data_IF_159056375862
#
_entry.id   IF_159056375862
#
_cell.length_a   1.000
_cell.length_b   1.000
_cell.length_c   1.000
_cell.angle_alpha   90.00
_cell.angle_beta   90.00
_cell.angle_gamma   90.00
#
_symmetry.space_group_name_H-M   'P 1'
#
loop_
_entity.id
_entity.type
_entity.pdbx_description
1 polymer ?
#
# COMPACT_ATOMS: atom_id res chain seq x y z
N UNK A 1 -6.25 -20.77 -7.64
CA UNK A 1 -5.10 -19.74 -8.21
C UNK A 1 -4.00 -19.15 -6.77
N UNK A 2 -3.50 -17.97 -7.86
CA UNK A 2 -2.29 -18.02 -6.92
C UNK A 2 -2.28 -16.46 -5.98
N UNK A 3 -3.07 -16.01 -6.36
CA UNK A 3 -3.81 -14.57 -5.58
C UNK A 3 -4.87 -14.41 -4.69
N UNK A 4 -4.73 -13.66 -4.02
CA UNK A 4 -5.33 -13.11 -2.89
C UNK A 4 -6.47 -12.68 -3.27
N UNK A 5 -6.66 -11.37 -4.64
CA UNK A 5 -7.11 -11.14 -5.22
C UNK A 5 -7.87 -11.15 -6.31
N UNK A 6 -9.30 -11.31 -6.99
CA UNK A 6 -10.09 -11.73 -7.97
C UNK A 6 -9.95 -10.99 -9.22
N UNK A 7 -9.20 -11.60 -9.96
CA UNK A 7 -9.42 -10.47 -11.65
C UNK A 7 -10.34 -11.13 -12.55
N UNK A 8 -11.37 -11.56 -12.12
CA UNK A 8 -11.74 -12.50 -13.22
C UNK A 8 -12.98 -12.20 -12.75
N UNK A 9 -13.75 -11.59 -11.92
CA UNK A 9 -15.13 -11.72 -11.39
C UNK A 9 -15.78 -11.09 -12.10
N UNK A 10 -15.65 -10.25 -12.77
CA UNK A 10 -16.18 -9.94 -14.44
C UNK A 10 -14.90 -9.86 -15.36
N UNK A 11 -14.49 -9.18 -16.92
CA UNK A 11 -13.63 -8.82 -17.06
C UNK A 11 -13.42 -7.31 -16.87
N UNK A 12 -12.45 -7.63 -16.26
CA UNK A 12 -12.32 -6.14 -15.48
C UNK A 12 -11.30 -5.14 -16.39
N UNK A 13 -11.48 -4.00 -16.88
CA UNK A 13 -10.88 -3.25 -17.70
C UNK A 13 -9.83 -2.22 -17.20
N UNK A 14 -9.50 -2.21 -15.63
CA UNK A 14 -8.18 -2.03 -14.69
C UNK A 14 -7.81 -3.10 -14.31
N UNK A 15 -6.43 -2.47 -13.84
CA UNK A 15 -5.88 -3.31 -12.94
C UNK A 15 -6.60 -3.32 -11.24
N UNK A 16 -5.57 -4.23 -10.64
CA UNK A 16 -6.03 -4.16 -9.51
C UNK A 16 -5.01 -4.39 -8.59
N UNK A 17 -4.63 -4.29 -7.14
CA UNK A 17 -3.90 -4.68 -6.15
C UNK A 17 -4.22 -5.98 -5.55
N UNK A 18 -3.29 -6.78 -5.17
CA UNK A 18 -2.86 -8.27 -4.87
C UNK A 18 -1.63 -8.55 -4.12
N UNK A 19 -2.31 -9.83 -4.12
CA UNK A 19 -0.59 -10.58 -3.07
C UNK A 19 -0.18 -12.12 -3.73
N UNK A 20 0.75 -12.18 -3.42
CA UNK A 20 1.49 -13.78 -4.07
C UNK A 20 1.65 -14.18 -2.71
N UNK A 21 1.18 -15.27 -1.91
CA UNK A 21 1.20 -15.69 -0.52
C UNK A 21 1.65 -17.31 -0.85
N UNK A 22 3.17 -17.53 0.14
CA UNK A 22 3.17 -18.69 0.45
C UNK A 22 2.06 -19.51 0.72
N UNK A 23 2.40 -20.95 0.69
CA UNK A 23 1.37 -22.35 1.57
C UNK A 23 1.16 -22.23 3.09
N UNK A 24 1.84 -21.20 3.95
CA UNK A 24 1.52 -20.88 4.77
C UNK A 24 0.52 -19.77 5.72
N UNK A 25 0.74 -18.89 4.48
CA UNK A 25 -0.07 -17.55 4.31
C UNK A 25 0.49 -16.33 4.67
N UNK A 26 1.89 -16.57 4.46
CA UNK A 26 2.38 -15.41 4.29
C UNK A 26 3.05 -14.77 3.23
N UNK A 27 3.08 -13.46 2.95
CA UNK A 27 3.43 -12.49 1.50
C UNK A 27 4.69 -12.86 0.98
N UNK A 28 4.88 -13.05 -0.34
CA UNK A 28 5.47 -13.50 -1.22
C UNK A 28 6.36 -11.82 -1.75
N UNK A 29 5.17 -11.61 -1.94
CA UNK A 29 5.15 -9.93 -3.12
C UNK A 29 3.85 -9.64 -2.94
N UNK A 30 3.87 -8.23 -2.60
CA UNK A 30 2.71 -6.78 -3.17
C UNK A 30 3.05 -6.85 -4.84
N UNK A 31 1.49 -6.75 -5.53
CA UNK A 31 1.52 -6.89 -6.68
C UNK A 31 0.15 -6.06 -6.94
N UNK A 32 0.40 -5.25 -8.60
CA UNK A 32 -1.01 -4.86 -9.23
C UNK A 32 -0.47 -5.81 -9.99
N UNK A 33 -2.04 -5.99 -10.57
CA UNK A 33 -2.30 -6.75 -12.11
C UNK A 33 -3.02 -6.35 -12.76
N UNK A 34 -2.30 -5.36 -14.03
CA UNK A 34 -3.27 -5.19 -15.00
C UNK A 34 -3.86 -5.68 -16.34
N UNK A 35 -4.98 -5.78 -16.94
CA UNK A 35 -5.41 -6.59 -18.06
C UNK A 35 -3.90 -5.93 -19.13
N UNK A 36 -3.86 -6.61 -20.00
CA UNK A 36 -3.24 -6.47 -21.44
C UNK A 36 -4.26 -5.21 -22.22
N UNK A 37 -3.57 -4.22 -22.83
CA UNK A 37 -4.05 -3.06 -23.24
C UNK A 37 -4.23 -3.93 -24.86
N UNK A 38 -5.17 -4.39 -25.44
CA UNK A 38 -5.08 -4.63 -26.83
C UNK A 38 -5.40 -3.18 -28.06
N UNK A 39 -4.72 -3.96 -28.83
CA UNK A 39 -4.58 -2.74 -30.47
C UNK A 39 -5.96 -3.24 -31.19
N UNK A 40 -6.64 -2.08 -31.82
CA UNK A 40 -7.72 -2.07 -32.03
C UNK A 40 -7.61 -3.55 -33.25
N UNK A 41 -6.76 -4.03 -33.96
CA UNK A 41 -6.41 -5.21 -34.69
C UNK A 41 -6.63 -6.56 -33.48
N UNK A 42 -5.54 -6.43 -32.25
CA UNK A 42 -6.10 -7.45 -31.91
C UNK A 42 -7.26 -7.36 -31.01
N UNK A 43 -7.93 -6.62 -31.10
CA UNK A 43 -9.57 -6.64 -30.23
C UNK A 43 -10.71 -7.18 -31.03
N UNK A 44 -10.00 -7.26 -32.37
CA UNK A 44 -10.92 -8.27 -33.38
C UNK A 44 -11.20 -9.61 -33.16
N UNK A 45 -9.61 -10.25 -32.90
CA UNK A 45 -8.89 -11.65 -32.91
C UNK A 45 -9.75 -11.83 -31.53
N UNK A 46 -9.92 -13.80 -31.59
CA UNK A 46 -10.22 -14.33 -30.41
C UNK A 46 -9.27 -14.72 -29.39
N UNK A 47 -8.39 -13.74 -29.29
CA UNK A 47 -6.79 -13.96 -28.39
C UNK A 47 -6.88 -14.28 -27.11
N UNK A 48 -6.06 -15.16 -26.53
CA UNK A 48 -6.17 -15.88 -25.12
C UNK A 48 -5.92 -14.17 -24.32
N UNK A 49 -6.71 -14.15 -22.95
CA UNK A 49 -6.02 -12.86 -22.09
C UNK A 49 -5.51 -12.88 -21.79
N UNK A 50 -4.38 -11.86 -21.54
CA UNK A 50 -3.24 -11.90 -21.18
C UNK A 50 -3.38 -10.48 -19.90
N UNK A 51 -2.20 -10.81 -19.26
CA UNK A 51 -2.07 -9.88 -18.06
C UNK A 51 -0.76 -9.21 -17.75
N UNK A 52 -0.37 -7.97 -17.07
CA UNK A 52 0.83 -8.02 -17.12
C UNK A 52 0.40 -7.68 -15.44
N UNK A 53 1.90 -7.97 -14.54
CA UNK A 53 2.16 -7.79 -13.10
C UNK A 53 3.25 -6.52 -12.95
N UNK A 54 3.07 -6.02 -12.32
CA UNK A 54 3.48 -4.86 -11.69
C UNK A 54 4.04 -6.04 -10.65
N UNK A 55 5.57 -5.44 -9.55
CA UNK A 55 6.04 -6.62 -8.63
C UNK A 55 7.42 -5.12 -8.55
N UNK A 56 8.09 -5.15 -7.64
CA UNK A 56 9.44 -5.02 -6.72
C UNK A 56 10.62 -5.47 -7.94
N UNK A 57 10.79 -4.57 -8.52
CA UNK A 57 12.25 -5.03 -9.10
C UNK A 57 13.02 -5.83 -8.92
N UNK A 58 13.33 -5.61 -7.74
CA UNK A 58 14.57 -7.37 -7.39
C UNK A 58 13.38 -8.46 -7.01
N UNK A 59 12.54 -8.73 -7.28
CA UNK A 59 11.82 -9.67 -7.42
C UNK A 59 11.35 -10.55 -7.96
N UNK A 60 11.73 -9.80 -9.19
CA UNK A 60 10.47 -10.38 -11.04
C UNK A 60 11.19 -11.71 -11.01
N UNK A 61 12.47 -12.33 -10.44
CA UNK A 61 13.49 -13.55 -10.77
C UNK A 61 12.45 -14.21 -10.03
N UNK A 62 12.56 -13.97 -8.76
CA UNK A 62 11.70 -14.89 -7.42
C UNK A 62 10.20 -15.18 -8.03
N UNK A 63 9.56 -14.59 -8.38
CA UNK A 63 7.93 -14.80 -8.49
C UNK A 63 8.10 -15.42 -9.94
N UNK A 64 9.14 -15.15 -10.85
CA UNK A 64 8.85 -16.14 -12.31
C UNK A 64 9.18 -17.03 -11.93
N UNK A 65 9.77 -17.64 -10.99
CA UNK A 65 10.16 -19.05 -10.36
C UNK A 65 9.20 -19.89 -9.48
N UNK A 66 8.71 -18.96 -8.79
CA UNK A 66 7.05 -18.68 -8.17
C UNK A 66 6.05 -19.40 -9.09
N UNK A 67 5.56 -18.74 -9.71
CA UNK A 67 4.58 -18.88 -10.90
C UNK A 67 5.26 -20.36 -12.28
N UNK A 68 6.16 -20.42 -12.22
CA UNK A 68 6.44 -21.51 -12.99
C UNK A 68 6.32 -23.03 -12.26
N UNK A 69 6.81 -22.65 -10.93
CA UNK A 69 6.48 -23.89 -10.03
C UNK A 69 5.01 -24.36 -10.12
N UNK A 70 4.33 -23.53 -10.48
CA UNK A 70 2.74 -23.82 -10.68
C UNK A 70 1.66 -23.72 -11.88
N UNK A 71 2.59 -23.85 -12.47
CA UNK A 71 2.18 -23.73 -14.11
C UNK A 71 1.89 -25.29 -14.36
N UNK A 72 1.83 -26.22 -13.70
CA UNK A 72 1.47 -27.61 -13.82
C UNK A 72 0.30 -27.34 -15.18
N UNK A 73 0.64 -28.35 -16.27
CA UNK A 73 0.12 -28.47 -17.81
C UNK A 73 -1.12 -27.39 -17.89
N UNK A 74 -0.84 -26.37 -17.34
CA UNK A 74 -1.63 -25.08 -17.24
C UNK A 74 -0.85 -24.13 -19.04
N UNK A 75 -1.76 -24.03 -19.49
CA UNK A 75 -2.14 -23.25 -21.18
C UNK A 75 -1.41 -21.76 -20.88
N UNK A 76 -0.26 -21.18 -20.11
CA UNK A 76 -0.05 -20.19 -19.82
C UNK A 76 1.81 -19.48 -20.38
N UNK A 77 1.64 -18.58 -21.04
CA UNK A 77 2.94 -18.57 -21.24
C UNK A 77 3.43 -16.84 -20.28
N UNK A 78 4.93 -17.37 -19.61
CA UNK A 78 5.12 -16.55 -18.91
C UNK A 78 6.28 -15.66 -19.45
N UNK A 79 6.64 -14.58 -19.40
CA UNK A 79 7.72 -14.00 -19.78
C UNK A 79 7.98 -12.65 -18.94
N UNK A 80 8.81 -12.62 -18.42
CA UNK A 80 9.85 -11.12 -17.72
C UNK A 80 9.96 -10.44 -18.95
N UNK A 81 9.18 -8.64 -18.53
CA UNK A 81 9.84 -7.75 -19.14
C UNK A 81 11.16 -7.24 -18.97
N UNK A 82 11.82 -6.94 -20.00
CA UNK A 82 12.97 -5.96 -19.43
C UNK A 82 12.56 -4.38 -19.47
N UNK A 83 13.91 -4.04 -19.42
CA UNK A 83 13.77 -2.48 -18.77
C UNK A 83 13.59 -1.90 -19.92
N UNK A 84 12.76 -0.96 -20.46
CA UNK A 84 12.53 -0.28 -21.05
C UNK A 84 11.13 -0.45 -21.90
N UNK A 85 10.52 -2.21 -22.16
CA UNK A 85 9.55 -2.18 -22.16
C UNK A 85 8.32 -2.01 -22.11
N UNK A 86 8.20 -1.50 -20.58
CA UNK A 86 6.96 -0.82 -20.35
C UNK A 86 7.76 0.11 -18.71
N UNK A 87 6.60 1.53 -18.85
CA UNK A 87 7.36 1.86 -17.53
C UNK A 87 6.17 2.23 -16.71
N UNK A 88 6.36 2.27 -15.27
CA UNK A 88 5.01 2.41 -14.03
C UNK A 88 5.00 3.97 -13.82
N UNK A 89 3.76 3.95 -13.76
CA UNK A 89 3.93 5.37 -13.18
C UNK A 89 2.71 5.77 -11.86
N UNK A 90 2.44 6.75 -10.97
CA UNK A 90 1.65 7.12 -10.16
C UNK A 90 1.14 8.81 -10.15
N UNK A 91 0.02 8.45 -10.42
CA UNK A 91 -0.55 10.56 -10.70
C UNK A 91 -1.45 10.33 -9.73
N UNK A 92 -1.31 11.89 -8.98
CA UNK A 92 -2.86 12.23 -7.94
C UNK A 92 -2.59 13.51 -8.66
N UNK A 93 -3.97 13.78 -7.04
CA UNK A 93 -4.14 15.17 -7.27
C UNK A 93 -4.24 15.23 -5.41
N UNK A 94 -4.08 16.44 -5.06
CA UNK A 94 -4.10 16.50 -3.32
C UNK A 94 -5.83 16.92 -3.54
N UNK A 95 -6.55 16.42 -2.72
CA UNK A 95 -7.99 16.84 -2.44
C UNK A 95 -8.16 17.16 -0.79
N UNK A 96 -9.04 18.08 -0.78
CA UNK A 96 -9.67 18.41 0.59
C UNK A 96 -9.96 17.44 1.66
N UNK A 97 -10.71 16.75 0.40
CA UNK A 97 -10.97 15.53 1.20
C UNK A 97 -11.58 14.31 0.66
N UNK A 98 -10.19 13.62 0.71
CA UNK A 98 -9.96 12.10 0.17
C UNK A 98 -10.68 11.15 0.60
N UNK A 99 -12.13 10.61 -0.25
CA UNK A 99 -13.05 9.85 0.06
C UNK A 99 -12.38 8.56 -1.00
N UNK A 100 -13.24 7.58 0.00
CA UNK A 100 -12.90 6.24 -1.18
C UNK A 100 -13.79 6.17 -2.25
N UNK A 101 -14.63 7.09 -2.39
CA UNK A 101 -15.87 7.51 -3.61
C UNK A 101 -15.01 8.57 -4.30
N UNK A 102 -14.09 9.22 -4.22
CA UNK A 102 -13.71 10.39 -5.77
C UNK A 102 -13.30 9.16 -7.13
N UNK A 103 -13.61 8.18 -6.57
CA UNK A 103 -13.09 7.48 -7.73
C UNK A 103 -13.93 5.99 -8.14
N UNK A 104 -15.52 6.47 -8.92
CA UNK A 104 -16.25 5.14 -9.10
C UNK A 104 -15.91 4.91 -10.49
N UNK A 105 -14.95 3.54 -9.68
CA UNK A 105 -14.26 2.33 -10.68
C UNK A 105 -15.07 1.86 -11.73
N UNK A 106 -16.69 1.75 -11.83
CA UNK A 106 -17.58 1.35 -12.54
C UNK A 106 -18.38 2.25 -13.54
N UNK A 107 -18.08 3.72 -13.91
CA UNK A 107 -18.55 4.72 -14.86
C UNK A 107 -17.57 4.34 -15.70
N UNK A 108 -18.47 4.05 -17.02
CA UNK A 108 -18.11 4.41 -18.19
C UNK A 108 -17.49 5.18 -18.64
N UNK A 109 -17.47 6.73 -17.92
CA UNK A 109 -17.47 7.76 -18.58
C UNK A 109 -15.96 8.69 -17.67
N UNK A 110 -15.20 8.05 -16.81
CA UNK A 110 -14.37 8.40 -16.28
C UNK A 110 -13.06 7.53 -15.84
N UNK A 111 -12.98 6.39 -16.65
CA UNK A 111 -11.97 5.57 -16.23
C UNK A 111 -10.78 5.89 -17.52
N UNK A 112 -9.98 6.53 -17.33
CA UNK A 112 -8.61 7.25 -18.48
C UNK A 112 -8.35 5.98 -19.02
N UNK A 113 -8.63 4.34 -18.60
CA UNK A 113 -8.45 3.67 -19.23
C UNK A 113 -9.17 2.58 -19.84
N UNK A 114 -9.20 3.45 -21.52
CA UNK A 114 -10.21 2.99 -22.66
C UNK A 114 -9.49 1.53 -23.02
N UNK A 115 -10.32 0.86 -23.73
CA UNK A 115 -10.35 -0.23 -23.83
C UNK A 115 -8.98 -0.81 -25.44
N UNK A 116 -9.08 1.15 -26.18
CA UNK A 116 -8.28 1.18 -27.35
C UNK A 116 -7.08 2.36 -26.81
N UNK A 117 -6.67 2.55 -25.41
CA UNK A 117 -5.63 3.27 -25.13
C UNK A 117 -4.59 2.09 -24.64
N UNK A 118 -3.10 3.01 -25.65
CA UNK A 118 -2.18 1.99 -25.04
C UNK A 118 -1.83 1.77 -23.16
N UNK A 119 -2.35 2.58 -22.71
CA UNK A 119 -1.71 2.45 -21.24
C UNK A 119 -3.02 1.74 -20.21
N UNK A 120 -2.24 0.49 -19.59
CA UNK A 120 -3.00 0.21 -18.68
C UNK A 120 -2.61 0.55 -17.25
N UNK A 121 -4.04 0.79 -16.16
CA UNK A 121 -3.73 1.42 -15.39
C UNK A 121 -5.29 0.61 -14.43
N UNK A 122 -5.05 1.70 -13.02
CA UNK A 122 -6.21 1.88 -12.10
C UNK A 122 -6.32 2.69 -11.23
N UNK A 123 -7.27 3.01 -10.59
CA UNK A 123 -7.03 3.79 -9.19
C UNK A 123 -6.45 3.08 -8.15
N UNK A 124 -5.97 3.86 -7.34
CA UNK A 124 -5.27 3.11 -6.14
C UNK A 124 -5.73 2.97 -4.97
N UNK A 125 -5.97 1.65 -4.81
CA UNK A 125 -7.03 1.73 -3.75
C UNK A 125 -6.55 0.90 -2.36
N UNK A 126 -4.74 1.83 -2.43
CA UNK A 126 -4.20 1.49 -0.97
C UNK A 126 -4.59 2.53 0.03
N UNK A 127 -5.14 3.29 -0.70
CA UNK A 127 -5.59 4.52 0.44
C UNK A 127 -6.43 5.80 0.03
N UNK A 128 -7.66 5.85 0.56
CA UNK A 128 -8.39 7.01 0.12
C UNK A 128 -8.10 8.04 -0.86
N UNK A 129 -8.63 8.30 -2.21
CA UNK A 129 -7.91 9.33 -2.89
C UNK A 129 -6.17 9.42 -3.30
N UNK A 130 -6.08 7.81 -3.24
CA UNK A 130 -4.38 7.79 -3.29
C UNK A 130 -3.74 8.20 -4.82
N UNK A 131 -4.89 8.05 -5.48
CA UNK A 131 -4.36 8.34 -7.20
C UNK A 131 -4.92 7.24 -8.03
N UNK A 132 -3.66 7.23 -9.22
CA UNK A 132 -3.54 6.22 -9.78
C UNK A 132 -2.59 5.64 -10.12
N UNK A 133 -2.48 4.27 -10.50
CA UNK A 133 -1.44 3.48 -11.50
C UNK A 133 -1.10 3.70 -12.61
N UNK A 134 -0.61 3.75 -13.81
CA UNK A 134 -0.22 3.80 -14.96
C UNK A 134 0.78 2.97 -15.33
N UNK A 135 0.59 2.30 -16.60
CA UNK A 135 1.81 1.67 -16.70
C UNK A 135 1.80 1.78 -18.79
N UNK A 136 2.73 2.29 -18.97
CA UNK A 136 3.04 2.92 -20.51
C UNK A 136 4.03 2.01 -21.22
N UNK A 137 3.65 1.96 -22.73
CA UNK A 137 4.38 1.02 -23.67
C UNK A 137 5.90 1.79 -24.08
N UNK A 138 6.81 1.26 -23.60
CA UNK A 138 8.68 2.08 -23.74
C UNK A 138 8.73 2.97 -23.02
N UNK A 139 9.79 3.46 -22.81
CA UNK A 139 10.63 4.54 -21.36
C UNK A 139 10.39 5.67 -22.40
N UNK A 140 9.22 6.18 -23.02
CA UNK A 140 8.98 7.68 -22.94
C UNK A 140 7.72 8.29 -21.79
N UNK A 141 8.07 9.53 -21.36
CA UNK A 141 7.03 10.43 -20.85
C UNK A 141 5.84 9.41 -20.91
N UNK A 142 4.49 9.81 -19.88
CA UNK A 142 3.76 9.31 -19.69
C UNK A 142 3.07 10.60 -20.51
N UNK A 143 3.04 11.71 -20.46
CA UNK A 143 2.37 12.50 -21.66
C UNK A 143 2.47 12.23 -22.96
N UNK A 144 3.13 11.93 -23.32
CA UNK A 144 4.12 11.53 -24.96
C UNK A 144 2.34 10.27 -25.35
N UNK A 145 2.26 9.17 -24.48
CA UNK A 145 0.52 8.26 -24.71
C UNK A 145 -0.19 9.03 -24.31
N UNK A 146 -0.62 10.14 -23.94
CA UNK A 146 -1.93 10.83 -23.42
C UNK A 146 -2.35 11.89 -25.06
N UNK A 147 -3.02 11.88 -25.54
CA UNK A 147 -3.72 12.47 -26.60
C UNK A 147 -4.26 14.15 -26.35
N UNK A 148 -4.41 13.98 -24.64
CA UNK A 148 -4.94 15.33 -24.19
C UNK A 148 -3.85 15.40 -23.16
N UNK A 149 -3.32 16.65 -22.86
CA UNK A 149 -2.62 17.20 -22.00
C UNK A 149 -3.39 17.42 -20.65
N UNK A 150 -4.85 17.97 -20.91
CA UNK A 150 -5.77 18.45 -19.91
C UNK A 150 -5.86 16.79 -18.95
N UNK A 151 -5.65 15.75 -19.48
CA UNK A 151 -6.19 14.33 -18.83
C UNK A 151 -4.64 14.49 -17.54
N UNK A 152 -3.84 14.74 -17.76
CA UNK A 152 -2.20 14.86 -16.81
C UNK A 152 -1.79 16.02 -16.80
N UNK A 153 -2.52 16.91 -15.72
CA UNK A 153 -2.09 18.10 -15.13
C UNK A 153 -1.42 17.85 -14.40
N UNK A 154 -0.11 18.76 -13.95
CA UNK A 154 0.69 18.44 -13.04
C UNK A 154 2.31 18.83 -13.12
N UNK A 155 3.36 19.01 -12.74
CA UNK A 155 4.47 18.63 -12.56
C UNK A 155 4.96 17.55 -12.31
N UNK A 156 6.16 16.75 -12.65
CA UNK A 156 6.74 15.40 -12.56
C UNK A 156 7.75 15.77 -11.22
N UNK A 157 7.61 14.71 -10.12
CA UNK A 157 8.31 14.64 -8.82
C UNK A 157 9.04 13.30 -8.91
N UNK A 158 10.33 13.21 -8.15
CA UNK A 158 11.15 11.88 -7.73
C UNK A 158 10.28 10.92 -6.81
N UNK A 159 11.04 9.75 -7.24
CA UNK A 159 10.43 8.97 -6.08
C UNK A 159 10.53 9.34 -4.46
N UNK A 160 11.17 10.12 -4.32
CA UNK A 160 11.52 10.64 -2.67
C UNK A 160 10.24 11.31 -2.45
N UNK A 161 9.16 12.22 -3.08
CA UNK A 161 8.19 12.79 -2.96
C UNK A 161 7.20 11.59 -2.82
N UNK A 162 7.18 10.41 -3.36
CA UNK A 162 5.94 9.11 -4.03
C UNK A 162 6.54 8.72 -2.62
N UNK A 163 7.42 8.41 -2.24
CA UNK A 163 7.97 7.40 -0.87
C UNK A 163 7.51 8.41 0.15
N UNK A 164 7.28 9.71 0.26
CA UNK A 164 7.35 10.52 1.80
C UNK A 164 5.36 10.13 1.45
N UNK A 165 4.84 10.74 0.42
CA UNK A 165 3.68 10.36 -0.03
C UNK A 165 2.85 9.32 0.86
N UNK A 166 3.49 7.76 0.49
CA UNK A 166 3.13 6.65 0.92
C UNK A 166 3.25 6.22 1.90
N UNK A 167 4.12 6.76 2.58
CA UNK A 167 4.64 6.88 4.10
C UNK A 167 2.98 7.56 4.53
N UNK A 168 3.26 8.80 4.72
CA UNK A 168 1.91 9.80 5.02
C UNK A 168 0.84 9.36 5.48
N UNK A 169 0.81 8.16 3.91
CA UNK A 169 -0.94 7.73 4.30
C UNK A 169 -0.79 6.02 4.69
N UNK A 170 0.32 5.66 5.37
CA UNK A 170 0.60 4.49 6.19
C UNK A 170 0.92 3.23 4.78
N UNK A 171 0.43 3.78 3.72
CA UNK A 171 1.21 2.69 2.56
C UNK A 171 2.52 1.95 2.40
N UNK A 172 2.14 0.29 2.93
CA UNK A 172 3.54 -0.05 2.98
C UNK A 172 3.78 -0.54 1.06
N UNK A 173 4.79 -0.55 0.41
CA UNK A 173 5.08 -0.87 -0.47
C UNK A 173 6.46 -1.89 -0.89
N UNK A 174 6.51 -3.13 -1.78
CA UNK A 174 7.83 -3.75 -1.94
C UNK A 174 8.40 -4.30 -0.78
N UNK A 175 9.32 -5.53 -0.99
CA UNK A 175 9.77 -6.28 -0.07
C UNK A 175 11.06 -5.43 1.08
N UNK A 176 11.07 -4.64 1.02
CA UNK A 176 11.94 -3.82 2.20
C UNK A 176 11.00 -3.37 3.12
N UNK A 177 9.63 -2.81 2.81
CA UNK A 177 8.18 -2.93 3.87
C UNK A 177 7.56 -3.84 4.17
N UNK A 178 7.65 -4.60 3.27
CA UNK A 178 6.43 -5.87 3.54
C UNK A 178 7.60 -7.16 3.50
N UNK A 179 8.12 -7.49 4.19
CA UNK A 179 9.05 -8.45 4.63
C UNK A 179 8.67 -9.88 4.10
N UNK A 180 9.52 -10.61 2.96
CA UNK A 180 9.02 -11.41 2.07
C UNK A 180 8.87 -12.42 3.13
N UNK A 181 8.37 -13.55 2.90
CA UNK A 181 7.73 -14.89 4.00
C UNK A 181 7.69 -14.50 5.40
N UNK A 182 7.64 -13.59 5.82
CA UNK A 182 7.61 -13.29 7.31
C UNK A 182 5.72 -12.68 7.42
N UNK A 183 5.85 -11.70 6.51
CA UNK A 183 4.63 -10.33 6.43
C UNK A 183 3.44 -11.09 6.26
N UNK A 184 2.60 -10.48 7.64
CA UNK A 184 1.01 -11.35 6.86
C UNK A 184 0.44 -10.19 6.66
N UNK A 185 -0.63 -10.84 5.55
CA UNK A 185 -1.64 -10.08 4.44
C UNK A 185 -1.98 -9.13 5.35
N UNK A 186 -3.05 -9.45 6.37
CA UNK A 186 -3.95 -8.85 7.27
C UNK A 186 -2.84 -7.54 7.97
N UNK A 187 -1.76 -8.26 8.40
CA UNK A 187 -0.67 -7.11 9.06
C UNK A 187 -0.07 -5.69 8.52
N UNK A 188 -0.29 -6.06 6.96
CA UNK A 188 0.22 -5.35 6.12
C UNK A 188 -0.93 -4.26 5.25
N UNK A 189 -2.04 -4.48 6.05
CA UNK A 189 -3.53 -3.48 5.51
C UNK A 189 -3.93 -4.45 4.25
N UNK A 190 -3.78 -5.22 3.62
CA UNK A 190 -3.91 -5.70 2.78
C UNK A 190 -5.81 -5.87 2.20
N UNK A 191 -6.18 -5.90 3.52
CA UNK A 191 -7.62 -6.28 3.44
C UNK A 191 -8.42 -4.95 3.22
N UNK A 192 -7.44 -4.07 4.32
CA UNK A 192 -8.23 -2.52 3.80
C UNK A 192 -7.91 -1.97 2.30
N UNK A 193 -6.88 -2.26 1.85
CA UNK A 193 -6.26 -2.00 0.58
C UNK A 193 -7.34 -2.87 -0.28
N UNK A 194 -8.04 -3.35 -0.38
CA UNK A 194 -8.77 -4.14 -1.46
C UNK A 194 -7.41 -5.66 -2.28
N UNK A 195 -6.74 -5.39 -1.31
CA UNK A 195 -5.88 -6.69 -1.85
C UNK A 195 -6.27 -7.85 -1.33
N UNK A 196 -7.30 -8.28 -0.98
CA UNK A 196 -7.95 -9.95 -0.88
C UNK A 196 -9.12 -9.72 -0.80
N UNK A 197 -9.94 -10.26 -2.15
CA UNK A 197 -11.20 -10.97 -2.14
C UNK A 197 -11.48 -12.48 -0.83
N UNK A 198 -12.47 -12.03 0.00
CA UNK A 198 -13.24 -12.79 0.82
C UNK A 198 -13.80 -13.77 0.07
N UNK A 199 -14.78 -13.57 -0.75
CA UNK A 199 -15.63 -14.26 -1.44
C UNK A 199 -15.04 -15.58 -2.51
N UNK A 200 -13.79 -15.03 -3.07
CA UNK A 200 -13.38 -15.67 -4.18
C UNK A 200 -12.55 -17.45 -3.94
N UNK A 201 -13.13 -17.96 -5.04
CA UNK A 201 -12.23 -19.58 -4.82
C UNK A 201 -11.28 -19.39 -4.14
N UNK A 202 -10.43 -20.58 -4.03
CA UNK A 202 -9.21 -21.03 -3.36
C UNK A 202 -7.72 -20.22 -3.96
N UNK A 203 -7.06 -19.97 -3.31
CA UNK A 203 -5.75 -19.51 -3.29
C UNK A 203 -4.51 -20.32 -2.78
N UNK A 204 -3.47 -20.02 -2.98
CA UNK A 204 -2.41 -20.47 -1.96
C UNK A 204 -2.15 -19.36 -1.20
N UNK A 205 -2.34 -20.01 0.34
CA UNK A 205 -1.94 -19.35 1.57
C UNK A 205 -3.04 -18.76 2.20
N UNK A 206 -4.60 -19.11 1.51
CA UNK A 206 -5.70 -18.93 2.10
C UNK A 206 -6.27 -18.83 3.55
N UNK A 207 -5.78 -20.18 3.72
CA UNK A 207 -6.39 -20.90 5.23
C UNK A 207 -6.05 -20.12 6.40
N UNK A 208 -5.23 -19.22 6.45
CA UNK A 208 -4.67 -18.23 7.67
C UNK A 208 -5.53 -17.37 7.56
N UNK A 209 -5.42 -16.35 6.26
CA UNK A 209 -6.02 -15.76 5.72
C UNK A 209 -7.25 -15.37 5.58
N UNK A 210 -7.76 -16.18 5.99
CA UNK A 210 -9.46 -16.22 6.34
C UNK A 210 -10.26 -16.47 7.73
N UNK A 211 -8.67 -17.65 7.98
CA UNK A 211 -8.90 -17.63 9.68
C UNK A 211 -8.87 -16.32 10.51
N UNK A 212 -7.85 -16.03 10.26
CA UNK A 212 -7.67 -14.62 10.97
C UNK A 212 -8.61 -13.40 10.36
N UNK A 213 -9.37 -13.44 9.59
CA UNK A 213 -10.24 -12.77 9.12
C UNK A 213 -11.70 -12.91 9.58
N UNK A 214 -11.58 -14.20 10.11
CA UNK A 214 -13.14 -14.97 11.09
C UNK A 214 -12.54 -14.72 12.53
N UNK A 215 -11.68 -14.71 12.87
CA UNK A 215 -11.18 -14.99 14.38
C UNK A 215 -11.68 -13.87 15.57
N UNK A 216 -11.04 -12.70 14.93
CA UNK A 216 -11.59 -10.94 15.37
C UNK A 216 -10.90 -10.18 14.86
N UNK A 217 -9.65 -10.12 15.21
CA UNK A 217 -8.93 -8.93 15.81
C UNK A 217 -7.62 -8.90 14.79
N UNK A 218 -7.27 -8.08 13.97
CA UNK A 218 -5.74 -7.72 13.83
C UNK A 218 -5.44 -6.69 14.78
N UNK A 219 -4.22 -7.53 16.00
CA UNK A 219 -3.93 -6.69 16.58
C UNK A 219 -3.02 -6.14 16.37
N UNK A 220 -1.85 -6.38 14.90
CA UNK A 220 -0.94 -5.38 14.69
C UNK A 220 -1.17 -5.25 13.18
N UNK A 221 -0.57 -3.96 12.96
CA UNK A 221 -1.00 -3.29 11.47
C UNK A 221 0.22 -2.69 11.00
N UNK A 222 0.53 -2.44 10.26
CA UNK A 222 1.73 -1.79 9.49
C UNK A 222 1.36 -0.08 9.84
N UNK A 223 1.80 1.19 10.78
CA UNK A 223 1.49 2.34 10.53
C UNK A 223 2.17 3.00 10.32
N UNK A 224 1.96 4.59 10.13
CA UNK A 224 3.00 5.59 9.83
C UNK A 224 3.54 5.92 11.43
N UNK A 225 4.97 6.30 11.62
CA UNK A 225 5.55 6.73 12.74
C UNK A 225 6.28 8.35 12.18
N UNK A 226 6.14 8.96 13.46
CA UNK A 226 7.03 10.42 13.51
C UNK A 226 7.88 9.66 14.48
N UNK A 227 9.01 10.05 14.02
CA UNK A 227 10.46 10.47 14.45
C UNK A 227 10.32 11.35 15.44
N UNK A 228 11.06 11.62 16.80
CA UNK A 228 11.48 12.89 17.48
C UNK A 228 12.45 12.34 18.08
N UNK A 229 13.47 13.85 18.48
CA UNK A 229 14.30 14.12 19.79
C UNK A 229 13.31 14.32 20.54
N UNK A 230 14.13 14.24 22.06
CA UNK A 230 13.70 15.18 23.29
C UNK A 230 12.55 14.48 23.67
N UNK A 231 10.96 15.45 24.22
CA UNK A 231 10.24 15.16 24.69
C UNK A 231 8.73 14.91 23.71
N UNK A 232 7.49 14.10 24.45
CA UNK A 232 6.79 13.81 22.98
C UNK A 232 5.97 15.29 22.59
N UNK A 233 6.07 16.00 23.95
CA UNK A 233 5.64 17.46 23.32
C UNK A 233 5.61 17.83 22.40
N UNK A 234 6.82 18.03 21.09
CA UNK A 234 7.00 18.46 20.23
C UNK A 234 6.13 17.87 19.05
N UNK A 235 5.92 16.66 18.99
CA UNK A 235 5.01 15.70 18.12
C UNK A 235 3.47 16.44 18.18
N UNK A 236 3.45 16.53 16.77
CA UNK A 236 1.92 17.32 16.41
C UNK A 236 0.72 16.54 16.70
N UNK A 237 -0.36 16.99 17.43
CA UNK A 237 -1.35 16.48 17.95
C UNK A 237 -2.26 15.84 16.57
N UNK A 238 -1.69 16.20 15.61
CA UNK A 238 -2.24 15.16 14.39
C UNK A 238 -2.17 13.80 14.39
N UNK A 239 -3.13 12.75 13.21
CA UNK A 239 -3.22 12.10 13.09
C UNK A 239 -2.51 11.09 12.49
N UNK A 240 -1.88 11.87 11.12
CA UNK A 240 -0.71 11.85 10.31
C UNK A 240 0.65 12.24 10.73
N UNK A 241 1.62 11.82 10.30
CA UNK A 241 3.09 12.15 10.77
C UNK A 241 2.89 13.94 9.65
N UNK A 242 3.92 15.16 9.88
CA UNK A 242 4.37 15.88 9.53
C UNK A 242 5.72 15.64 9.25
N UNK A 243 6.20 15.93 7.73
CA UNK A 243 7.27 15.38 6.99
C UNK A 243 8.02 16.73 7.24
N UNK A 244 9.22 17.18 7.65
CA UNK A 244 10.06 18.03 7.29
C UNK A 244 11.62 17.44 6.73
N UNK A 245 11.42 18.12 5.61
CA UNK A 245 12.47 17.73 4.65
C UNK A 245 14.08 18.08 5.27
N UNK A 246 13.92 19.20 6.11
CA UNK A 246 15.07 19.84 6.62
C UNK A 246 15.79 19.22 7.86
N UNK A 247 14.70 17.83 8.70
CA UNK A 247 14.93 17.31 9.26
C UNK A 247 15.72 16.09 9.37
N UNK A 248 16.85 15.70 9.96
CA UNK A 248 16.92 14.14 9.75
C UNK A 248 17.49 13.56 11.18
N UNK A 249 16.88 12.46 10.89
CA UNK A 249 17.06 11.27 12.10
C UNK A 249 18.38 10.09 11.66
N UNK A 250 18.65 9.64 12.99
CA UNK A 250 19.58 8.30 12.40
C UNK A 250 18.38 7.02 12.48
N UNK A 251 18.57 6.66 11.47
CA UNK A 251 17.07 5.51 10.93
C UNK A 251 17.36 4.63 11.40
N UNK A 252 16.51 3.60 12.11
CA UNK A 252 16.58 2.34 12.52
C UNK A 252 16.63 1.42 11.60
N UNK A 253 17.60 -0.23 11.54
CA UNK A 253 17.47 -0.67 10.33
C UNK A 253 15.68 -1.41 10.34
N UNK A 254 15.77 -2.13 9.25
CA UNK A 254 14.78 -3.00 9.12
C UNK A 254 14.41 -3.89 10.10
N UNK A 255 13.25 -3.74 10.49
CA UNK A 255 12.94 -4.94 12.11
C UNK A 255 13.71 -5.13 13.13
N UNK A 256 14.27 -3.63 13.66
CA UNK A 256 14.33 -3.53 14.70
C UNK A 256 13.30 -3.09 15.75
N UNK A 257 13.41 -3.46 17.06
CA UNK A 257 12.52 -4.17 17.84
C UNK A 257 12.52 -1.98 18.37
N UNK A 258 10.61 -2.23 18.31
CA UNK A 258 10.83 -0.92 19.19
C UNK A 258 9.53 -1.19 20.31
N UNK A 259 10.48 -0.41 21.62
CA UNK A 259 9.90 -0.74 23.25
C UNK A 259 9.36 0.39 23.82
N UNK A 260 8.86 -0.01 24.81
CA UNK A 260 8.05 1.43 25.60
C UNK A 260 9.06 1.67 26.31
N UNK A 261 9.22 2.99 26.57
CA UNK A 261 9.98 4.02 27.23
C UNK A 261 9.92 3.61 28.91
N UNK A 262 10.71 3.00 29.70
CA UNK A 262 9.89 2.73 31.38
C UNK A 262 9.65 1.33 31.50
N UNK A 263 9.07 1.22 30.35
CA UNK A 263 8.58 -0.64 30.11
C UNK A 263 9.24 -1.48 30.53
N UNK A 264 8.29 -2.81 30.83
CA UNK A 264 9.58 -3.99 31.35
C UNK A 264 10.11 -4.15 30.24
N UNK A 265 11.24 -4.87 30.32
CA UNK A 265 12.39 -5.33 29.64
C UNK A 265 11.62 -6.29 28.73
N UNK A 266 11.70 -6.74 27.83
CA UNK A 266 11.72 -7.29 26.69
C UNK A 266 10.35 -7.78 25.78
N UNK A 267 9.08 -7.07 26.32
CA UNK A 267 8.14 -6.99 25.36
C UNK A 267 8.29 -5.68 24.50
N UNK A 268 8.38 -6.34 23.28
CA UNK A 268 8.52 -5.39 21.65
C UNK A 268 6.69 -5.09 21.66
N UNK A 269 6.80 -3.56 21.26
CA UNK A 269 5.91 -3.28 21.15
C UNK A 269 5.32 -2.60 19.92
N UNK A 270 6.51 -3.03 18.95
CA UNK A 270 6.62 -3.15 17.16
C UNK A 270 8.04 -3.80 16.59
N UNK A 271 8.01 -3.62 15.53
CA UNK A 271 9.03 -3.15 14.39
C UNK A 271 9.25 -2.35 13.71
N UNK A 272 10.11 -1.38 13.39
CA UNK A 272 10.60 -0.56 12.71
C UNK A 272 10.52 -0.96 11.58
N UNK A 273 10.34 -0.64 10.26
CA UNK A 273 10.18 -1.39 8.68
C UNK A 273 10.88 0.03 7.83
N UNK A 274 10.82 0.93 7.59
CA UNK A 274 11.70 2.11 6.99
C UNK A 274 11.28 3.54 7.01
N UNK A 275 12.30 4.52 7.11
CA UNK A 275 11.63 5.60 7.43
C UNK A 275 12.42 6.42 6.14
N UNK A 276 12.47 8.04 6.30
CA UNK A 276 12.50 9.14 5.69
C UNK A 276 12.89 10.56 6.27
N UNK A 277 13.91 11.02 6.73
CA UNK A 277 13.85 12.00 7.46
C UNK A 277 13.51 11.80 8.60
N UNK A 278 12.43 12.36 9.29
CA UNK A 278 11.32 12.14 9.99
C UNK A 278 10.85 11.72 10.14
N UNK A 279 10.31 10.91 9.66
CA UNK A 279 8.85 9.96 9.08
C UNK A 279 9.00 8.29 8.75
N UNK A 280 8.72 7.48 9.24
CA UNK A 280 8.56 6.00 8.48
C UNK A 280 6.81 5.19 8.84
N UNK A 281 8.05 4.11 8.69
CA UNK A 281 6.38 2.74 8.60
C UNK A 281 7.14 1.97 9.95
N UNK A 282 5.92 1.80 10.62
CA UNK A 282 6.18 0.29 11.63
C UNK A 282 4.99 -0.55 11.55
N UNK A 283 5.56 -2.05 12.26
CA UNK A 283 4.20 -2.52 12.48
C UNK A 283 4.18 -2.39 13.98
N UNK A 284 2.70 -2.11 14.43
CA UNK A 284 2.68 -1.50 15.83
C UNK A 284 1.69 -2.70 16.33
N UNK A 285 2.15 -3.09 17.69
CA UNK A 285 0.52 -3.49 18.34
C UNK A 285 -0.03 -2.32 19.02
N UNK A 286 -1.34 -2.10 18.18
CA UNK A 286 -2.46 -1.22 18.10
C UNK A 286 -2.55 -0.72 19.28
N UNK A 287 -3.17 -1.72 20.41
CA UNK A 287 -3.39 -1.48 21.68
C UNK A 287 -2.15 -0.85 22.53
N UNK A 288 -1.02 -1.22 22.43
CA UNK A 288 0.19 -1.07 23.01
C UNK A 288 0.71 0.24 23.06
N UNK A 289 0.63 1.14 20.82
CA UNK A 289 1.53 2.11 21.12
C UNK A 289 0.26 2.91 20.19
N UNK A 290 -0.58 2.97 20.37
CA UNK A 290 -1.95 3.56 20.27
C UNK A 290 -3.01 3.72 20.82
N UNK A 291 -4.10 5.01 21.34
CA UNK A 291 -5.73 4.71 21.51
C UNK A 291 -6.25 4.00 21.45
N UNK A 292 -6.17 2.77 19.70
CA UNK A 292 -7.12 2.01 19.36
C UNK A 292 -7.44 0.67 20.61
N UNK A 293 -8.79 0.65 20.78
CA UNK A 293 -8.80 -0.41 21.77
C UNK A 293 -9.99 -1.78 20.57
N UNK A 294 -8.95 -3.07 20.86
CA UNK A 294 -9.18 -3.86 19.78
C UNK A 294 -10.22 -4.98 20.60
N UNK A 295 -9.68 -5.16 21.94
CA UNK A 295 -10.05 -6.15 22.84
C UNK A 295 -10.79 -5.73 24.12
N UNK A 296 -11.56 -6.66 24.81
CA UNK A 296 -12.02 -6.12 26.55
C UNK A 296 -10.69 -6.25 27.39
N UNK A 297 -9.59 -6.48 27.36
CA UNK A 297 -8.64 -6.73 28.09
C UNK A 297 -7.54 -5.21 28.31
N UNK A 298 -8.31 -4.32 28.78
CA UNK A 298 -8.17 -3.28 29.11
C UNK A 298 -6.97 -2.12 28.21
N UNK A 299 -7.27 -0.99 28.61
CA UNK A 299 -6.33 -0.11 27.91
C UNK A 299 -5.14 -0.01 28.08
N UNK A 300 -4.10 -0.57 27.36
CA UNK A 300 -2.71 -1.16 27.56
C UNK A 300 -1.70 0.40 27.36
N UNK A 301 -2.03 1.86 26.47
CA UNK A 301 -2.24 2.65 25.93
C UNK A 301 -1.99 3.91 27.04
N UNK A 302 -1.21 4.89 26.81
CA UNK A 302 -1.44 6.06 28.02
C UNK A 302 -0.99 7.36 27.09
N UNK A 303 -1.62 8.52 26.72
CA UNK A 303 -1.26 9.42 25.77
C UNK A 303 0.52 10.04 26.35
N UNK A 304 0.76 10.04 27.01
CA UNK A 304 2.39 10.36 27.55
C UNK A 304 2.83 8.71 27.52
N UNK A 305 2.73 8.03 27.17
CA UNK A 305 3.40 6.46 26.54
C UNK A 305 4.82 7.26 25.34
N UNK A 306 5.46 7.04 25.87
CA UNK A 306 7.20 6.96 24.48
C UNK A 306 7.52 5.79 23.87
N UNK A 307 8.09 5.67 22.83
CA UNK A 307 8.74 4.32 22.08
C UNK A 307 9.78 4.65 21.82
N UNK A 308 10.56 3.88 22.20
CA UNK A 308 12.21 3.79 21.55
C UNK A 308 12.43 2.54 20.35
N UNK A 309 13.31 2.99 19.49
CA UNK A 309 14.16 1.72 18.97
C UNK A 309 15.58 2.28 19.31
N UNK A 310 16.05 1.26 19.66
CA UNK A 310 17.69 1.46 19.47
C UNK A 310 18.15 0.33 18.60
N UNK A 311 19.81 0.55 18.37
CA UNK A 311 20.25 -0.19 17.88
C UNK A 311 22.16 -0.18 17.51
N UNK A 312 22.35 -1.20 16.99
CA UNK A 312 24.26 -0.84 16.52
C UNK A 312 24.53 -0.33 15.70
N UNK A 313 25.23 0.63 15.11
CA UNK A 313 25.84 0.42 14.05
C UNK A 313 26.42 -0.43 13.81
N UNK A 314 26.71 -1.11 12.48
CA UNK A 314 27.92 -2.14 12.46
C UNK A 314 28.88 -1.38 11.11
N UNK A 315 29.77 -1.08 11.92
CA UNK A 315 31.35 -0.68 10.93
C UNK A 315 31.48 -1.46 9.75
N UNK A 316 30.74 -1.31 8.75
CA UNK A 316 31.11 -2.12 7.29
C UNK A 316 31.71 -3.62 7.44
N UNK A 317 30.60 -3.96 6.69
CA UNK A 317 31.13 -5.28 5.54
C UNK A 317 32.44 -5.41 5.84
N UNK A 318 33.74 -5.53 6.03
CA UNK A 318 35.13 -6.43 5.97
C UNK A 318 35.86 -7.27 6.93
N UNK A 319 36.12 -8.52 6.37
CA UNK A 319 36.69 -9.62 6.90
C UNK A 319 37.93 -9.12 7.86
N UNK A 320 38.37 -9.95 9.15
CA UNK A 320 39.95 -9.70 9.42
C UNK A 320 39.84 -8.52 10.58
N UNK A 321 39.57 -9.91 11.95
CA UNK A 321 39.75 -9.35 13.34
C UNK A 321 40.59 -8.30 13.58
N UNK A 322 39.97 -7.30 14.47
CA UNK A 322 40.21 -6.52 15.78
C UNK A 322 39.49 -6.35 16.85
N UNK A 323 39.70 -6.85 18.18
CA UNK A 323 39.12 -6.74 19.46
C UNK A 323 39.04 -4.70 19.45
N UNK A 324 38.14 -4.15 20.09
CA UNK A 324 37.87 -2.70 21.10
C UNK A 324 38.47 -1.57 19.83
N UNK A 325 37.32 -0.86 19.40
CA UNK A 325 37.24 0.53 19.88
C UNK A 325 35.56 1.37 19.19
N UNK A 326 34.49 1.21 19.58
CA UNK A 326 33.81 2.55 19.34
C UNK A 326 32.15 1.80 18.49
N UNK A 327 31.38 0.94 18.94
CA UNK A 327 30.36 0.98 18.36
C UNK A 327 29.75 1.81 18.47
N UNK A 328 29.28 2.90 17.36
CA UNK A 328 28.17 3.92 17.74
C UNK A 328 27.27 2.65 17.74
N UNK A 329 26.21 3.15 18.92
CA UNK A 329 24.59 2.83 19.29
C UNK A 329 23.98 4.05 18.44
N UNK A 330 22.93 3.55 17.89
CA UNK A 330 21.66 4.56 17.37
C UNK A 330 20.40 4.27 18.46
N UNK A 331 19.94 5.25 18.58
CA UNK A 331 18.52 5.16 19.10
C UNK A 331 17.59 6.57 18.84
N UNK A 332 16.05 6.09 18.61
CA UNK A 332 15.21 7.35 18.23
C UNK A 332 14.20 7.28 18.64
N UNK A 333 13.53 8.19 19.29
CA UNK A 333 11.90 8.07 19.64
C UNK A 333 11.00 8.37 18.54
N UNK A 334 10.10 7.82 18.58
CA UNK A 334 9.15 7.48 17.59
C UNK A 334 7.42 7.59 18.08
N UNK A 335 6.83 8.02 17.31
CA UNK A 335 4.84 8.39 17.91
C UNK A 335 4.43 7.27 16.50
N UNK A 336 3.33 6.26 16.78
CA UNK A 336 3.12 5.40 16.34
C UNK A 336 1.63 6.96 15.75
N UNK A 337 1.02 7.06 14.89
CA UNK A 337 0.01 7.89 14.36
C UNK A 337 -0.81 6.77 13.38
N UNK A 338 -2.90 6.54 13.56
CA UNK A 338 -3.38 5.66 12.77
C UNK A 338 -4.20 6.86 12.01
N UNK A 339 -4.18 6.61 10.62
CA UNK A 339 -4.39 7.66 10.27
C UNK A 339 -6.41 7.18 10.37
N UNK A 340 -6.96 8.39 9.70
CA UNK A 340 -8.45 8.23 10.57
C UNK A 340 -9.12 7.80 9.44
N UNK A 341 -9.01 7.37 7.99
CA UNK A 341 -9.47 6.39 7.41
C UNK A 341 -9.05 4.76 8.01
N UNK A 342 -7.93 4.51 8.78
CA UNK A 342 -7.29 3.34 8.99
C UNK A 342 -8.24 3.13 10.22
N UNK A 343 -8.08 4.00 10.84
CA UNK A 343 -8.92 4.16 11.78
C UNK A 343 -10.43 3.39 12.13
N UNK A 344 -11.43 4.41 11.09
CA UNK A 344 -12.94 4.10 10.83
C UNK A 344 -12.73 2.75 10.23
N UNK A 345 -11.95 2.29 9.47
CA UNK A 345 -11.83 0.59 9.02
C UNK A 345 -11.97 -0.08 10.40
N UNK A 346 -11.21 0.00 11.29
CA UNK A 346 -11.04 -0.73 12.18
C UNK A 346 -12.21 -1.02 13.08
N UNK A 347 -12.61 0.27 13.20
CA UNK A 347 -13.61 0.63 14.50
C UNK A 347 -15.12 0.10 13.40
N UNK A 348 -15.01 0.16 12.45
CA UNK A 348 -16.35 -0.55 11.37
C UNK A 348 -16.61 -1.85 11.56
N UNK A 349 -15.28 -2.80 12.10
CA UNK A 349 -15.58 -4.14 12.13
C UNK A 349 -14.45 -4.57 10.78
N UNK A 350 -13.62 -3.94 10.05
CA UNK A 350 -12.94 -4.06 9.20
C UNK A 350 -13.66 -4.58 7.87
N UNK A 351 -12.86 -5.73 7.11
CA UNK A 351 -13.49 -6.46 5.63
C UNK A 351 -15.04 -6.81 6.36
N UNK A 352 -15.33 -7.03 7.63
CA UNK A 352 -16.39 -8.11 7.89
C UNK A 352 -17.84 -7.06 8.00
N UNK A 353 -17.47 -5.93 8.11
CA UNK A 353 -18.63 -5.38 8.62
C UNK A 353 -19.12 -4.38 7.38
N UNK A 354 -17.63 -3.49 6.97
CA UNK A 354 -17.48 -2.88 6.18
C UNK A 354 -18.76 -3.47 4.60
N UNK A 355 -19.26 -4.38 4.56
CA UNK A 355 -20.10 -5.18 3.64
C UNK A 355 -21.36 -4.98 4.41
N UNK A 356 -21.98 -5.47 5.40
CA UNK A 356 -23.17 -5.43 5.96
C UNK A 356 -24.00 -4.01 6.28
N UNK A 357 -23.66 -3.10 6.06
CA UNK A 357 -24.58 -1.54 7.05
C UNK A 357 -24.60 -0.60 6.24
N UNK A 358 -24.57 -0.80 4.68
CA UNK A 358 -24.78 0.55 3.83
C UNK A 358 -25.71 -0.10 2.50
N UNK A 359 -26.83 0.24 2.44
CA UNK A 359 -27.80 0.55 1.39
C UNK A 359 -26.94 0.98 0.02
N UNK A 360 -26.57 0.50 -0.84
CA UNK A 360 -26.12 1.06 -1.89
C UNK A 360 -26.38 1.45 -2.85
N UNK A 361 -27.74 2.02 -2.39
CA UNK A 361 -28.76 3.29 -3.04
C UNK A 361 -28.42 4.52 -2.32
N UNK A 362 -27.55 4.65 -1.27
CA UNK A 362 -27.43 6.33 -0.55
C UNK A 362 -26.35 6.66 -1.07
N UNK A 363 -25.05 5.52 -0.97
CA UNK A 363 -23.98 6.10 -1.74
C UNK A 363 -23.85 6.75 -3.42
N UNK A 364 -24.67 5.62 -4.06
CA UNK A 364 -25.07 5.68 -5.43
C UNK A 364 -26.03 6.98 -5.83
N UNK A 365 -26.72 7.46 -4.71
CA UNK A 365 -27.04 8.59 -4.94
C UNK A 365 -26.51 9.82 -4.58
N UNK A 366 -25.68 9.80 -3.57
CA UNK A 366 -24.68 11.14 -3.03
C UNK A 366 -23.28 11.26 -4.04
N UNK A 367 -23.32 9.81 -4.44
CA UNK A 367 -22.06 9.88 -5.59
C UNK A 367 -22.69 10.40 -7.00
N UNK A 368 -23.49 10.04 -7.16
CA UNK A 368 -24.40 11.07 -8.57
C UNK A 368 -24.55 12.07 -8.52
N UNK A 369 -25.04 12.88 -7.22
CA UNK A 369 -25.69 14.03 -6.87
C UNK A 369 -23.57 14.80 -7.06
N UNK A 370 -23.00 14.02 -6.14
CA UNK A 370 -21.43 15.04 -6.50
C UNK A 370 -20.61 14.94 -8.06
N UNK A 371 -20.89 14.38 -8.42
CA UNK A 371 -20.58 14.32 -9.83
C UNK A 371 -21.49 15.31 -10.66
N UNK A 372 -22.45 15.47 -10.49
CA UNK A 372 -23.17 16.21 -11.35
C UNK A 372 -22.82 17.68 -10.82
N UNK A 373 -22.39 17.86 -9.31
CA UNK A 373 -21.77 18.94 -8.90
C UNK A 373 -20.15 19.32 -9.52
N UNK A 374 -19.01 18.09 -9.80
CA UNK A 374 -18.19 18.70 -10.20
C UNK A 374 -18.10 19.09 -11.47
N UNK A 375 -18.78 18.56 -12.39
CA UNK A 375 -19.02 18.72 -14.19
C UNK A 375 -20.27 19.95 -13.97
N UNK A 376 -20.62 20.67 -12.94
CA UNK A 376 -21.30 21.92 -12.70
C UNK A 376 -19.61 22.87 -12.30
N UNK A 377 -18.99 22.74 -11.90
CA UNK A 377 -17.56 23.55 -11.13
C UNK A 377 -16.84 23.39 -12.64
N UNK A 378 -16.55 22.40 -13.05
CA UNK A 378 -15.77 22.09 -14.51
C UNK A 378 -16.38 22.80 -15.84
N UNK A 379 -17.86 22.88 -15.69
CA UNK A 379 -18.62 23.41 -16.92
C UNK A 379 -17.97 25.56 -16.50
N UNK A 380 -18.27 25.78 -15.22
CA UNK A 380 -18.03 27.00 -14.82
C UNK A 380 -16.34 27.41 -15.30
N UNK A 381 -15.65 26.37 -15.01
CA UNK A 381 -14.22 26.97 -15.07
C UNK A 381 -13.88 27.05 -16.88
N UNK A 382 -14.36 26.31 -17.71
CA UNK A 382 -14.56 26.87 -19.18
C UNK A 382 -15.43 27.61 -19.47
N UNK A 383 -16.36 28.30 -19.17
CA UNK A 383 -16.97 29.56 -19.38
C UNK A 383 -16.21 30.92 -18.98
N UNK A 384 -15.70 30.87 -18.32
CA UNK A 384 -14.38 31.74 -18.19
C UNK A 384 -13.16 32.06 -18.81
#
# INVERSE_FOLDING_TARGET
>A
MLITNDPNRHIRRTGSYTAFLNSTGRVLNDAFIYPMPKTEAEAASTDDPSWIIEVDKNEVASLMKHLKKHKLRAKLNLRALEDGERTVWSSWKDHTEPKWAAYNLESESSSPFSLTSPIAGCVDTRAPGFGSRLVTPGDADLRSHLPDESQVAGSEVGLDSYTVRRILHGVAEGQSEIIRESALPLESNMDMMRGIDFRKGCYVGQELTIRTHHTGVVRKRIVPVQLYAGDQGNVGQGDVPVYDPATEFPLPPSGTNIVKVGGRRGRSAGKFLTGVGNIGLALCRLEMMTDIILTGDGVQYSPGDEFMASWFKDSSNNGEDSAAEGQQSGEVKLKALVPSWTREFILSGGARQSHSSRPAEGEGQRAKGFVEQLEEEEALRRGE
#
